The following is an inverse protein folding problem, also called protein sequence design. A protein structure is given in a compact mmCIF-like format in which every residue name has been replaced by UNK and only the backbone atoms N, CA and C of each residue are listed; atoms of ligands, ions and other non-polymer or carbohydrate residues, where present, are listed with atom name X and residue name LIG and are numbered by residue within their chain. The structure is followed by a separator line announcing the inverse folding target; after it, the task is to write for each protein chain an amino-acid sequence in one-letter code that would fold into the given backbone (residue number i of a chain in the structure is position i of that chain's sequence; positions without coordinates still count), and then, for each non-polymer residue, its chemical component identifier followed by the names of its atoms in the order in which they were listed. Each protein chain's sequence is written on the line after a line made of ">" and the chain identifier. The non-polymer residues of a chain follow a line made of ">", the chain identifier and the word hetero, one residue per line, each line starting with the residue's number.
data_IF_777765477886
#
_entry.id   IF_777765477886
#
_cell.length_a   1.000
_cell.length_b   1.000
_cell.length_c   1.000
_cell.angle_alpha   90.00
_cell.angle_beta   90.00
_cell.angle_gamma   90.00
#
_symmetry.space_group_name_H-M   'P 1'
#
loop_
_entity.id
_entity.type
_entity.pdbx_description
1 polymer ?
#
# COMPACT_ATOMS: atom_id res chain seq x y z
N UNK A 1 6.08 -31.74 0.90
CA UNK A 1 5.39 -30.64 0.86
C UNK A 1 5.80 -29.47 1.15
N UNK A 2 6.56 -28.58 -0.13
CA UNK A 2 7.31 -27.38 -0.35
C UNK A 2 6.33 -26.08 1.04
N UNK A 3 7.16 -26.31 2.02
CA UNK A 3 6.64 -24.90 3.01
C UNK A 3 6.68 -23.80 2.18
N UNK A 4 5.96 -22.67 2.50
CA UNK A 4 6.15 -21.06 1.57
C UNK A 4 8.03 -20.62 2.39
N UNK A 5 8.83 -20.45 1.79
CA UNK A 5 9.88 -19.80 2.07
C UNK A 5 10.13 -18.87 2.84
N UNK A 6 8.80 -18.26 2.79
CA UNK A 6 8.89 -16.77 3.95
C UNK A 6 8.73 -17.54 5.19
N UNK A 7 8.01 -18.55 5.36
CA UNK A 7 7.36 -19.14 6.87
C UNK A 7 8.52 -20.40 7.09
N UNK A 8 9.46 -21.25 6.27
CA UNK A 8 10.39 -21.93 6.24
C UNK A 8 11.49 -20.66 6.87
N UNK A 9 11.80 -19.48 6.50
CA UNK A 9 12.79 -18.54 6.94
C UNK A 9 12.46 -18.10 8.38
N UNK A 10 11.04 -17.80 8.33
CA UNK A 10 10.55 -17.59 9.89
C UNK A 10 10.40 -18.33 11.28
N UNK A 11 10.90 -19.51 10.75
CA UNK A 11 11.10 -20.69 11.76
C UNK A 11 12.24 -20.94 12.33
N UNK A 12 13.45 -20.20 11.18
CA UNK A 12 14.97 -20.59 11.36
C UNK A 12 15.23 -20.12 12.68
N UNK A 13 16.05 -20.37 12.97
CA UNK A 13 16.91 -19.72 14.32
C UNK A 13 17.55 -17.90 14.24
N UNK A 14 17.45 -17.76 12.79
CA UNK A 14 17.95 -16.63 12.24
C UNK A 14 17.15 -16.27 11.26
N UNK A 15 15.78 -15.70 11.40
CA UNK A 15 15.18 -15.23 10.65
C UNK A 15 15.53 -13.54 9.95
N UNK A 16 15.59 -13.51 9.13
CA UNK A 16 15.94 -12.60 7.69
C UNK A 16 15.18 -10.95 8.56
N UNK A 17 15.53 -10.03 8.09
CA UNK A 17 14.72 -8.63 8.40
C UNK A 17 12.99 -8.65 7.79
N UNK A 18 12.32 -8.55 8.04
CA UNK A 18 11.20 -8.23 7.38
C UNK A 18 11.79 -6.87 6.83
N UNK A 19 11.36 -6.30 5.46
CA UNK A 19 11.49 -5.07 4.39
C UNK A 19 10.16 -4.68 4.34
N UNK A 20 9.28 -3.35 4.82
CA UNK A 20 8.09 -3.09 4.48
C UNK A 20 7.96 -2.03 3.21
N UNK A 21 7.65 -2.10 1.96
CA UNK A 21 7.84 -1.02 1.03
C UNK A 21 6.24 -0.93 0.87
N UNK A 22 6.32 0.54 -0.02
CA UNK A 22 5.12 1.25 -0.22
C UNK A 22 4.73 1.98 -1.64
N UNK A 23 3.43 1.70 -2.28
CA UNK A 23 3.13 2.03 -3.18
C UNK A 23 2.16 2.64 -3.42
N UNK A 24 1.97 4.28 -4.14
CA UNK A 24 1.27 5.11 -3.78
C UNK A 24 0.76 5.66 -5.07
N UNK A 25 -0.29 4.91 -5.53
CA UNK A 25 -0.77 5.06 -7.48
C UNK A 25 -1.74 5.83 -7.60
N UNK A 26 -1.55 6.80 -8.21
CA UNK A 26 -2.59 8.08 -8.54
C UNK A 26 -3.16 7.15 -10.02
N UNK A 27 -4.75 7.48 -9.96
CA UNK A 27 -5.77 7.26 -11.32
C UNK A 27 -5.79 8.44 -12.11
N UNK A 28 -5.84 8.08 -13.01
CA UNK A 28 -5.28 9.57 -14.09
C UNK A 28 -6.99 9.99 -14.08
N UNK A 29 -7.99 9.24 -14.00
CA UNK A 29 -9.12 9.88 -14.36
C UNK A 29 -9.61 10.60 -13.13
N UNK A 30 -9.08 10.42 -11.47
CA UNK A 30 -9.16 10.99 -9.81
C UNK A 30 -8.43 12.30 -10.01
N UNK A 31 -6.66 11.88 -10.57
CA UNK A 31 -6.02 12.76 -10.30
C UNK A 31 -5.23 13.29 -10.90
N UNK A 32 -6.11 13.16 -12.66
CA UNK A 32 -5.10 14.03 -14.19
C UNK A 32 -4.47 13.66 -14.63
N UNK A 33 -3.23 12.45 -13.61
CA UNK A 33 -2.51 12.60 -14.29
C UNK A 33 -3.22 11.70 -15.95
N UNK A 34 -2.14 11.77 -16.85
CA UNK A 34 -2.29 11.64 -18.10
C UNK A 34 -1.65 10.16 -18.41
N UNK A 35 -0.46 9.40 -17.19
CA UNK A 35 -0.19 8.38 -17.07
C UNK A 35 -0.27 8.29 -15.80
N UNK A 36 -0.41 6.98 -15.60
CA UNK A 36 -0.47 6.23 -13.92
C UNK A 36 0.94 6.62 -13.08
N UNK A 37 0.81 7.48 -12.54
CA UNK A 37 2.49 7.41 -11.86
C UNK A 37 2.32 6.47 -10.32
N UNK A 38 3.36 6.11 -10.33
CA UNK A 38 3.51 5.34 -8.55
C UNK A 38 4.67 5.67 -8.39
N UNK A 39 4.31 6.05 -6.92
CA UNK A 39 5.82 6.46 -5.93
C UNK A 39 5.88 5.21 -5.14
N UNK A 40 7.30 5.35 -5.21
CA UNK A 40 7.81 3.70 -4.83
C UNK A 40 8.65 4.54 -3.28
N UNK A 41 8.30 3.83 -2.42
CA UNK A 41 8.81 4.56 -0.78
C UNK A 41 9.08 3.37 0.06
N UNK A 42 10.08 3.51 0.66
CA UNK A 42 10.39 2.96 2.26
C UNK A 42 10.97 3.47 3.44
N UNK A 43 10.76 3.66 4.61
CA UNK A 43 11.36 4.06 5.41
C UNK A 43 12.37 3.34 6.35
N UNK A 44 12.75 2.43 5.78
CA UNK A 44 13.98 1.34 6.37
C UNK A 44 15.32 1.82 6.22
N UNK A 45 16.33 0.67 6.87
CA UNK A 45 17.49 0.75 6.80
C UNK A 45 17.90 1.26 5.51
N UNK A 46 19.29 1.70 5.36
CA UNK A 46 20.01 1.64 3.38
C UNK A 46 20.62 0.11 3.64
N UNK A 47 20.22 -0.66 2.65
CA UNK A 47 21.11 -1.50 1.85
C UNK A 47 21.87 -1.65 1.25
N UNK A 48 21.42 -0.38 0.29
CA UNK A 48 23.15 0.15 -0.75
C UNK A 48 23.15 1.23 -0.27
N UNK A 49 24.33 2.06 -0.93
CA UNK A 49 24.71 3.07 -0.73
C UNK A 49 24.27 4.52 -1.10
N UNK A 50 23.23 4.51 -1.73
CA UNK A 50 22.22 5.75 -1.85
C UNK A 50 20.50 5.34 -1.41
N UNK A 51 20.74 4.21 -0.42
CA UNK A 51 19.69 4.32 0.46
C UNK A 51 17.94 3.68 -0.18
N UNK A 52 18.23 3.37 -1.22
CA UNK A 52 17.03 2.49 -2.21
C UNK A 52 17.25 1.30 -1.77
N UNK A 53 15.97 0.55 -2.28
CA UNK A 53 15.45 -0.57 -2.36
C UNK A 53 14.95 -1.23 -3.65
N UNK A 54 15.93 -2.00 -4.67
CA UNK A 54 15.22 -2.86 -5.69
C UNK A 54 14.29 -4.43 -5.07
N UNK A 55 13.21 -4.14 -5.69
CA UNK A 55 12.63 -5.21 -5.48
C UNK A 55 11.71 -5.32 -6.50
N UNK A 56 11.80 -7.03 -7.08
CA UNK A 56 11.34 -6.98 -8.49
C UNK A 56 11.52 -5.99 -9.56
N UNK A 57 12.80 -5.27 -9.73
CA UNK A 57 12.90 -4.48 -10.90
C UNK A 57 12.62 -2.91 -10.57
N UNK A 58 12.01 -2.92 -9.46
CA UNK A 58 11.72 -1.24 -9.02
C UNK A 58 12.11 -1.44 -8.12
N UNK A 59 12.37 0.28 -7.79
CA UNK A 59 13.36 1.19 -7.25
C UNK A 59 12.55 1.76 -6.31
N UNK A 60 12.44 1.40 -5.10
CA UNK A 60 11.88 2.09 -3.61
C UNK A 60 12.97 2.96 -3.45
N UNK A 61 12.24 4.57 -3.30
CA UNK A 61 13.66 5.60 -2.30
C UNK A 61 13.06 5.64 -0.84
N UNK A 62 14.02 5.94 -0.30
CA UNK A 62 13.88 6.08 1.28
C UNK A 62 13.66 7.26 1.63
N UNK A 63 12.20 7.19 2.11
CA UNK A 63 11.25 8.75 2.37
C UNK A 63 10.69 8.38 3.82
N UNK A 64 10.90 9.36 4.50
CA UNK A 64 10.23 9.14 5.48
C UNK A 64 8.57 8.78 6.07
N UNK A 65 8.25 7.60 6.69
CA UNK A 65 7.40 7.43 6.28
C UNK A 65 6.65 6.67 8.13
N UNK A 66 5.83 6.73 8.42
CA UNK A 66 4.85 6.09 9.55
C UNK A 66 3.71 5.51 9.01
N UNK A 67 3.64 3.80 9.76
CA UNK A 67 2.32 3.45 8.73
C UNK A 67 1.80 2.47 9.99
N UNK A 68 0.40 2.89 10.31
CA UNK A 68 0.25 2.07 11.88
C UNK A 68 -1.35 1.59 11.27
N UNK A 69 -2.08 1.08 12.06
CA UNK A 69 -3.57 0.74 11.85
C UNK A 69 -3.57 -0.78 11.43
N UNK A 70 -3.08 -1.51 10.83
CA UNK A 70 -3.06 -2.47 9.84
C UNK A 70 -3.66 -3.68 10.57
N UNK A 71 -3.51 -3.68 12.11
CA UNK A 71 -4.11 -5.00 12.58
C UNK A 71 -5.33 -5.24 12.47
N UNK A 72 -5.88 -6.47 12.19
CA UNK A 72 -7.26 -6.73 11.95
C UNK A 72 -8.22 -7.32 13.36
N UNK A 73 -8.97 -6.27 13.74
CA UNK A 73 -9.65 -6.62 14.81
C UNK A 73 -11.04 -7.38 14.49
N UNK A 74 -11.58 -8.80 15.55
CA UNK A 74 -12.90 -9.11 15.40
C UNK A 74 -14.08 -8.25 15.01
N UNK A 75 -14.37 -8.17 13.87
CA UNK A 75 -15.95 -7.40 13.92
C UNK A 75 -15.61 -5.55 13.58
N UNK A 76 -14.29 -5.53 12.59
CA UNK A 76 -13.79 -4.14 12.43
C UNK A 76 -12.85 -4.46 11.64
N UNK A 77 -13.29 -3.66 10.24
CA UNK A 77 -12.23 -3.14 9.02
C UNK A 77 -11.06 -2.57 9.35
N UNK A 78 -9.76 -2.77 9.63
CA UNK A 78 -8.80 -1.90 9.87
C UNK A 78 -9.30 -0.55 8.93
N UNK A 79 -8.81 0.69 9.16
CA UNK A 79 -8.70 1.59 8.88
C UNK A 79 -6.74 2.30 9.05
N UNK A 80 -5.82 1.97 8.46
CA UNK A 80 -4.66 2.35 8.86
C UNK A 80 -4.48 4.04 8.66
N UNK A 81 -3.54 4.70 9.43
CA UNK A 81 -2.83 5.79 8.92
C UNK A 81 -1.49 5.65 8.50
N UNK A 82 -1.12 6.54 7.48
CA UNK A 82 -0.23 7.02 7.24
C UNK A 82 0.41 7.95 7.20
N UNK A 83 1.56 8.45 7.57
CA UNK A 83 2.06 9.36 7.92
C UNK A 83 3.30 9.49 7.29
N UNK A 84 3.51 10.62 5.85
CA UNK A 84 4.37 10.73 5.45
C UNK A 84 5.32 12.36 5.58
N UNK A 85 6.03 12.23 5.40
CA UNK A 85 7.22 13.51 5.37
C UNK A 85 6.59 14.49 4.53
N UNK A 86 6.73 15.91 4.62
CA UNK A 86 6.58 16.53 3.91
C UNK A 86 7.93 17.48 3.61
N UNK A 87 8.89 17.31 4.16
CA UNK A 87 10.27 17.94 3.84
C UNK A 87 9.71 18.25 2.73
N UNK A 88 10.55 19.34 2.12
CA UNK A 88 10.87 20.22 0.98
C UNK A 88 9.26 20.73 -0.07
N UNK A 89 8.19 20.19 0.91
CA UNK A 89 7.30 20.25 0.56
C UNK A 89 6.47 19.74 -0.82
N UNK A 90 7.43 18.66 -0.54
CA UNK A 90 7.25 17.70 -2.12
C UNK A 90 5.53 17.11 -2.16
N UNK A 91 5.23 16.64 -0.96
CA UNK A 91 3.53 15.98 -0.59
C UNK A 91 2.41 17.21 -0.92
N UNK A 92 3.13 18.49 -0.48
CA UNK A 92 2.34 19.00 -0.89
C UNK A 92 2.36 19.85 -2.24
N UNK A 93 3.83 19.51 -3.05
CA UNK A 93 3.37 20.14 -4.48
C UNK A 93 2.34 18.68 -5.48
N UNK A 94 2.67 17.50 -4.81
CA UNK A 94 1.60 16.38 -5.64
C UNK A 94 0.59 16.49 -4.99
N UNK A 95 -0.11 17.09 -3.67
CA UNK A 95 -1.32 17.44 -3.58
C UNK A 95 -2.09 18.91 -4.29
N UNK A 96 -1.19 19.36 -4.91
CA UNK A 96 -1.00 20.71 -5.25
C UNK A 96 -1.44 20.94 -7.08
N UNK A 97 -0.87 19.85 -7.70
CA UNK A 97 -0.96 19.10 -9.12
C UNK A 97 -2.41 18.67 -8.91
N UNK A 98 -2.52 17.63 -8.24
CA UNK A 98 -3.80 17.10 -8.04
C UNK A 98 -4.83 18.04 -7.78
N UNK A 99 -4.69 18.83 -6.91
CA UNK A 99 -6.30 20.00 -6.74
C UNK A 99 -6.49 21.02 -7.51
N UNK A 100 -5.34 21.14 -8.81
CA UNK A 100 -5.33 21.35 -10.27
C UNK A 100 -6.44 21.27 -11.21
N UNK A 101 -6.83 19.90 -11.10
CA UNK A 101 -7.38 19.10 -11.89
C UNK A 101 -8.87 18.89 -11.16
N UNK A 102 -8.42 18.35 -10.47
CA UNK A 102 -9.57 17.84 -9.43
C UNK A 102 -9.72 19.03 -8.27
N UNK A 103 -10.31 19.81 -8.16
CA UNK A 103 -10.31 20.98 -6.24
C UNK A 103 -10.99 20.31 -5.25
N UNK A 104 -9.92 19.96 -4.50
CA UNK A 104 -9.76 19.37 -3.18
C UNK A 104 -10.14 18.31 -2.85
N UNK A 105 -9.46 17.21 -3.83
CA UNK A 105 -9.19 15.93 -4.42
C UNK A 105 -8.23 15.24 -3.02
N UNK A 106 -6.87 16.28 -2.96
CA UNK A 106 -6.11 15.93 -1.63
C UNK A 106 -5.87 14.51 -1.47
N UNK A 107 -5.52 13.75 -3.12
CA UNK A 107 -4.98 12.41 -3.31
C UNK A 107 -6.23 11.26 -2.87
N UNK A 108 -7.44 11.67 -2.46
CA UNK A 108 -8.60 11.17 -1.98
C UNK A 108 -8.73 9.77 -3.09
N UNK A 109 -8.94 8.39 -2.71
CA UNK A 109 -8.87 7.23 -3.96
C UNK A 109 -7.71 7.10 -4.22
N UNK A 110 -6.81 7.56 -4.17
CA UNK A 110 -5.40 7.20 -4.67
C UNK A 110 -4.79 5.71 -3.83
N UNK A 111 -4.30 4.55 -4.62
CA UNK A 111 -4.16 3.33 -4.43
C UNK A 111 -2.71 3.38 -3.59
N UNK A 112 -2.94 2.54 -1.69
CA UNK A 112 -1.47 2.65 -1.09
C UNK A 112 -1.71 1.16 -1.13
N UNK A 113 -0.27 0.55 -1.66
CA UNK A 113 -0.36 -0.82 -1.42
C UNK A 113 0.98 -0.92 -0.36
N UNK A 114 0.74 -1.84 0.23
CA UNK A 114 1.80 -2.20 1.16
C UNK A 114 2.60 -3.73 0.97
N UNK A 115 3.62 -3.08 0.70
CA UNK A 115 4.69 -4.82 0.43
C UNK A 115 5.64 -5.24 1.43
N UNK A 116 5.34 -6.94 1.86
CA UNK A 116 5.92 -7.36 2.80
C UNK A 116 7.00 -8.45 2.40
N UNK A 117 8.63 -8.47 2.29
CA UNK A 117 9.09 -9.11 1.59
C UNK A 117 10.39 -9.36 3.16
N UNK A 118 10.78 -10.21 2.66
CA UNK A 118 11.95 -10.78 3.79
C UNK A 118 13.54 -9.92 2.94
N UNK A 119 14.58 -9.45 3.65
CA UNK A 119 15.46 -8.99 3.01
C UNK A 119 16.13 -10.23 1.96
N UNK A 120 16.68 -11.67 2.57
CA UNK A 120 17.36 -12.36 2.06
C UNK A 120 16.77 -12.53 0.27
N UNK A 121 15.53 -12.00 -0.02
CA UNK A 121 14.64 -12.28 -0.94
C UNK A 121 14.86 -10.99 -1.74
N UNK A 122 15.36 -10.12 -1.31
CA UNK A 122 15.50 -8.30 -2.55
C UNK A 122 16.40 -8.57 -3.74
N UNK A 123 16.57 -7.82 -4.31
CA UNK A 123 17.44 -8.11 -5.80
C UNK A 123 18.76 -8.15 -5.63
N UNK A 124 19.80 -8.50 -6.48
CA UNK A 124 21.03 -8.51 -6.68
C UNK A 124 21.62 -7.29 -6.26
N UNK A 125 20.80 -6.07 -7.20
CA UNK A 125 21.62 -5.09 -7.00
C UNK A 125 21.30 -4.35 -5.37
N UNK A 126 20.66 -4.63 -4.61
CA UNK A 126 21.20 -4.47 -2.78
C UNK A 126 22.01 -4.84 -2.39
N UNK A 127 22.77 -5.67 -2.69
CA UNK A 127 24.22 -5.76 -2.15
C UNK A 127 25.36 -6.21 -3.02
N UNK A 128 26.35 -5.57 -2.25
CA UNK A 128 27.44 -5.49 -3.46
C UNK A 128 27.90 -7.39 -3.70
N UNK A 129 27.89 -8.23 -3.57
CA UNK A 129 28.37 -9.34 -3.69
C UNK A 129 27.36 -10.02 -5.05
N UNK A 130 26.28 -9.28 -5.37
CA UNK A 130 24.88 -10.04 -5.40
C UNK A 130 24.04 -10.48 -4.46
N UNK A 131 23.11 -11.45 -4.67
CA UNK A 131 22.02 -12.01 -3.95
C UNK A 131 21.45 -13.11 -4.86
N UNK A 132 22.23 -14.32 -4.41
CA UNK A 132 21.46 -15.83 -5.08
C UNK A 132 20.32 -16.38 -4.57
N UNK A 133 19.62 -15.63 -3.20
CA UNK A 133 18.90 -16.40 -3.07
C UNK A 133 17.77 -15.29 -3.14
N UNK A 134 17.86 -14.38 -4.04
CA UNK A 134 16.66 -13.28 -4.81
C UNK A 134 15.42 -14.04 -4.94
N UNK A 135 13.97 -14.05 -4.59
CA UNK A 135 12.98 -14.12 -5.12
C UNK A 135 12.17 -13.22 -4.94
N UNK A 136 10.71 -13.76 -5.62
CA UNK A 136 9.99 -12.82 -5.99
C UNK A 136 8.99 -12.95 -4.44
N UNK A 137 9.58 -13.62 -3.52
CA UNK A 137 8.62 -14.32 -2.65
C UNK A 137 8.21 -13.41 -1.52
N UNK A 138 6.98 -12.73 -1.01
CA UNK A 138 6.29 -11.70 -0.47
C UNK A 138 5.16 -12.36 0.35
N UNK A 139 4.82 -11.51 1.61
CA UNK A 139 3.57 -11.39 2.29
C UNK A 139 2.38 -11.22 1.60
N UNK A 140 1.30 -11.39 1.80
CA UNK A 140 -0.13 -11.25 0.98
C UNK A 140 -0.33 -9.51 1.04
N UNK A 141 -0.10 -8.73 -0.05
CA UNK A 141 -0.10 -7.54 -0.73
C UNK A 141 -1.27 -6.99 0.49
N UNK A 142 -1.11 -6.28 1.10
CA UNK A 142 -2.25 -5.32 1.80
C UNK A 142 -2.69 -3.66 0.27
N UNK A 143 -3.57 -3.63 0.45
CA UNK A 143 -3.98 -2.58 -0.30
C UNK A 143 -5.24 -2.05 0.11
N UNK A 144 -5.02 -0.64 0.29
CA UNK A 144 -5.82 0.28 0.39
C UNK A 144 -5.66 1.50 -0.33
N UNK A 145 -7.29 2.75 0.08
CA UNK A 145 -7.06 3.72 -0.83
C UNK A 145 -7.27 4.96 0.30
N UNK A 146 -6.94 5.79 -0.21
CA UNK A 146 -6.71 7.12 0.91
C UNK A 146 -8.35 7.76 0.54
N UNK A 147 -8.78 7.61 1.46
CA UNK A 147 -9.99 7.88 2.52
C UNK A 147 -10.17 9.70 2.38
N UNK A 148 -9.20 10.32 3.29
CA UNK A 148 -9.44 11.43 3.30
C UNK A 148 -7.83 12.00 3.95
N UNK A 149 -7.53 13.04 3.73
CA UNK A 149 -6.57 13.49 4.40
C UNK A 149 -6.81 14.19 6.03
N UNK A 150 -6.24 13.57 7.13
CA UNK A 150 -5.91 13.79 8.25
C UNK A 150 -5.35 14.90 8.82
N UNK A 151 -4.56 15.49 8.76
CA UNK A 151 -3.31 16.16 8.60
C UNK A 151 -2.64 16.96 8.10
N UNK A 152 -2.14 18.28 7.33
CA UNK A 152 -1.75 18.62 6.84
C UNK A 152 -0.52 19.98 7.63
N UNK A 153 0.72 20.06 7.84
CA UNK A 153 1.54 21.04 8.03
C UNK A 153 2.84 21.06 7.16
N UNK A 154 4.01 21.48 7.74
CA UNK A 154 5.06 22.13 7.39
C UNK A 154 6.13 20.53 7.05
N UNK A 155 6.08 19.95 8.17
CA UNK A 155 6.69 18.84 8.39
C UNK A 155 6.26 17.33 8.21
N UNK A 156 5.01 17.27 7.98
CA UNK A 156 4.42 15.79 8.23
C UNK A 156 2.88 16.16 7.16
N UNK A 157 2.52 15.08 6.64
CA UNK A 157 0.90 14.85 5.65
C UNK A 157 0.54 13.66 6.51
N UNK A 158 -0.45 13.61 6.60
CA UNK A 158 -1.46 12.46 7.71
C UNK A 158 -2.75 12.27 6.92
N UNK A 159 -2.50 10.88 6.24
CA UNK A 159 -3.67 10.46 5.63
C UNK A 159 -4.67 9.09 6.21
N UNK A 160 -5.85 9.40 6.24
CA UNK A 160 -6.35 7.93 6.56
C UNK A 160 -6.56 6.90 5.50
N UNK A 161 -6.84 5.76 5.53
CA UNK A 161 -6.76 4.73 4.52
C UNK A 161 -7.59 4.15 4.76
N UNK A 162 -8.48 3.31 3.84
CA UNK A 162 -9.82 2.71 3.64
C UNK A 162 -9.67 1.18 2.69
N UNK A 163 -10.67 0.49 3.38
CA UNK A 163 -10.23 -0.66 2.47
C UNK A 163 -11.21 -0.57 1.11
N UNK A 164 -11.17 -1.15 0.28
CA UNK A 164 -12.63 -0.69 -1.06
C UNK A 164 -13.73 -0.99 -0.87
N UNK A 165 -14.01 -1.94 -0.08
CA UNK A 165 -15.18 -2.29 0.73
C UNK A 165 -15.85 -1.12 1.66
N UNK A 166 -15.34 -0.50 2.34
CA UNK A 166 -15.53 1.10 3.18
C UNK A 166 -15.51 2.16 2.27
N UNK A 167 -14.76 2.61 1.50
CA UNK A 167 -15.36 3.76 0.52
C UNK A 167 -16.48 4.30 0.38
N UNK A 168 -16.77 5.15 0.22
CA UNK A 168 -17.57 6.28 0.40
C UNK A 168 -18.64 5.86 -1.42
N UNK A 169 -19.60 5.17 -1.33
CA UNK A 169 -20.08 5.54 -2.29
C UNK A 169 -20.04 3.73 -2.91
N UNK A 170 -19.48 2.91 -2.48
CA UNK A 170 -19.76 1.55 -2.53
C UNK A 170 -20.59 0.34 -1.75
N UNK A 171 -21.66 -0.06 -2.63
CA UNK A 171 -22.52 -0.66 -2.27
C UNK A 171 -22.41 -2.10 -2.00
N UNK A 172 -22.53 -2.89 -0.91
CA UNK A 172 -22.75 -3.86 -0.51
C UNK A 172 -23.93 -4.62 0.17
N UNK A 173 -24.88 -5.95 -0.26
CA UNK A 173 -24.38 -6.70 -1.71
C UNK A 173 -24.88 -6.14 -3.20
N UNK A 174 -24.15 -6.05 -3.84
CA UNK A 174 -24.39 -5.63 -5.48
C UNK A 174 -26.25 -6.00 -5.90
N UNK A 175 -26.45 -7.22 -5.30
CA UNK A 175 -27.66 -7.38 -5.35
C UNK A 175 -28.53 -8.36 -4.41
N UNK A 176 -29.63 -8.04 -4.71
CA UNK A 176 -30.46 -7.79 -3.51
C UNK A 176 -31.35 -9.39 -3.62
N UNK A 177 -31.77 -10.63 -3.01
CA UNK A 177 -32.09 -11.49 -3.31
C UNK A 177 -33.49 -11.09 -3.34
N UNK A 178 -34.12 -11.01 -4.74
CA UNK A 178 -35.58 -10.45 -4.92
C UNK A 178 -35.92 -11.40 -5.32
N UNK A 179 -37.41 -11.99 -6.03
CA UNK A 179 -38.23 -12.80 -6.42
C UNK A 179 -38.00 -12.67 -7.70
N UNK A 180 -37.83 -11.32 -8.71
CA UNK A 180 -37.78 -11.63 -9.92
C UNK A 180 -36.35 -11.80 -10.63
N UNK A 181 -35.45 -12.47 -9.48
CA UNK A 181 -33.98 -12.60 -10.02
C UNK A 181 -34.43 -14.26 -9.44
N UNK A 182 -34.49 -14.67 -8.17
CA UNK A 182 -34.86 -15.47 -7.41
C UNK A 182 -35.87 -16.18 -7.37
N UNK A 183 -37.06 -16.79 -8.33
CA UNK A 183 -38.35 -17.01 -7.88
C UNK A 183 -38.51 -17.71 -7.28
N UNK A 184 -37.65 -18.46 -6.51
CA UNK A 184 -37.53 -19.91 -5.08
C UNK A 184 -38.08 -19.28 -4.06
N UNK A 185 -37.38 -17.88 -3.69
CA UNK A 185 -37.15 -17.54 -2.68
C UNK A 185 -38.33 -16.76 -2.07
N UNK A 186 -38.92 -17.66 -0.33
CA UNK A 186 -39.95 -17.52 0.28
C UNK A 186 -41.05 -18.39 -0.37
N UNK A 187 -41.33 -19.18 -1.22
CA UNK A 187 -41.43 -20.63 -1.44
C UNK A 187 -41.12 -21.51 -0.01
N UNK A 188 -41.63 -21.85 0.85
CA UNK A 188 -41.76 -23.04 1.15
C UNK A 188 -42.44 -23.94 1.05
N UNK A 189 -42.19 -25.39 0.67
CA UNK A 189 -43.13 -26.26 0.42
C UNK A 189 -42.84 -27.44 1.64
#
# INVERSE_FOLDING_TARGET
>A
MSLDPIIDNLQSTNPSAIIELFELALDSTLHGSQTTMTYRFHAGSNLNANGEIIWQGNTYLRYPVEASGFAFQKGQLPRPEITISNTLSLMSLVMLEVNEVTAGNDLTGAKVTRIRTLAKFLDAGNFSGGNGDAANNEFPREIYYIDRKSNENRDVVTFELASISDLAGIRLPKRQCTRDIFPSIGTFI
#
